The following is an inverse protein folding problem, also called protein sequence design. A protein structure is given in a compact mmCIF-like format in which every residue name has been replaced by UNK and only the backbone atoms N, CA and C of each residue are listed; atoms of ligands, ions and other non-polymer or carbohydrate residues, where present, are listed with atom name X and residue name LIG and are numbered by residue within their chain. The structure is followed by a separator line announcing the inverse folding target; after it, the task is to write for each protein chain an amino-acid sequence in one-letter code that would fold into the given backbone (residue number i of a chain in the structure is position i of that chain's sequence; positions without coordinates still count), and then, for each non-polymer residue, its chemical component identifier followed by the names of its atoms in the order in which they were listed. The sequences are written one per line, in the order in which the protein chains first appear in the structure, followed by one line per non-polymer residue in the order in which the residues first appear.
data_IF_642729122530
#
_entry.id   IF_642729122530
#
_cell.length_a   1.000
_cell.length_b   1.000
_cell.length_c   1.000
_cell.angle_alpha   90.00
_cell.angle_beta   90.00
_cell.angle_gamma   90.00
#
_symmetry.space_group_name_H-M   'P 1'
#
loop_
_entity.id
_entity.type
_entity.pdbx_description
1 polymer ?
#
# COMPACT_ATOMS: atom_id res chain seq x y z
N UNK A 1 -13.94 -7.91 17.03
CA UNK A 1 -13.13 -6.90 16.70
C UNK A 1 -11.60 -7.79 15.83
N UNK A 2 -11.78 -7.40 14.37
CA UNK A 2 -10.65 -7.79 13.34
C UNK A 2 -9.31 -7.86 13.21
N UNK A 3 -8.84 -9.09 13.19
CA UNK A 3 -7.22 -8.97 13.41
C UNK A 3 -6.87 -8.22 12.24
N UNK A 4 -5.35 -7.33 12.23
CA UNK A 4 -4.75 -7.02 10.84
C UNK A 4 -3.55 -6.73 11.47
N UNK A 5 -3.07 -7.67 10.59
CA UNK A 5 -1.16 -7.78 10.37
C UNK A 5 -0.40 -6.48 9.83
N UNK A 6 0.47 -5.75 10.45
CA UNK A 6 1.30 -4.04 9.66
C UNK A 6 2.65 -4.85 9.48
N UNK A 7 2.80 -5.16 8.03
CA UNK A 7 4.24 -5.37 8.07
C UNK A 7 4.66 -4.22 7.31
N UNK A 8 5.70 -3.64 8.04
CA UNK A 8 6.75 -2.60 7.51
C UNK A 8 8.32 -3.05 6.87
N UNK A 9 8.33 -2.87 5.72
CA UNK A 9 10.04 -3.04 5.34
C UNK A 9 11.06 -1.86 5.80
N UNK A 10 11.58 -1.85 6.73
CA UNK A 10 13.00 -1.00 6.57
C UNK A 10 13.69 -0.87 5.80
N UNK A 11 14.01 -1.92 5.03
CA UNK A 11 14.85 -1.50 3.34
C UNK A 11 14.05 -1.09 2.46
N UNK A 12 12.82 -0.83 2.68
CA UNK A 12 11.72 -0.03 1.52
C UNK A 12 12.51 1.54 1.62
N UNK A 13 12.84 2.02 0.51
CA UNK A 13 13.70 3.30 -0.13
C UNK A 13 12.79 4.65 1.05
N UNK A 14 11.59 4.08 0.73
CA UNK A 14 11.28 5.85 2.24
C UNK A 14 10.55 5.52 3.04
N UNK A 15 10.95 4.06 3.82
CA UNK A 15 10.32 3.52 4.64
C UNK A 15 10.24 4.23 6.12
N UNK A 16 11.12 4.82 6.41
CA UNK A 16 11.23 6.23 7.23
C UNK A 16 10.59 7.22 7.49
N UNK A 17 9.08 7.26 6.17
CA UNK A 17 8.30 8.31 6.43
C UNK A 17 6.90 7.69 6.85
N UNK A 18 6.89 6.22 7.32
CA UNK A 18 5.88 5.51 7.25
C UNK A 18 5.90 4.84 8.44
N UNK A 19 5.10 4.90 9.59
CA UNK A 19 5.66 4.40 11.07
C UNK A 19 4.12 3.47 11.27
N UNK A 20 4.04 2.35 12.22
CA UNK A 20 2.96 1.56 12.31
C UNK A 20 1.71 2.71 13.39
N UNK A 21 2.26 3.80 14.16
CA UNK A 21 0.88 5.07 14.24
C UNK A 21 0.44 5.41 12.70
N UNK A 22 0.77 5.78 12.19
CA UNK A 22 0.17 6.27 10.73
C UNK A 22 -0.71 5.43 9.98
N UNK A 23 -0.19 4.10 9.98
CA UNK A 23 -1.29 3.18 9.22
C UNK A 23 -2.16 2.86 10.07
N UNK A 24 -1.59 2.91 11.65
CA UNK A 24 -2.96 2.35 12.34
C UNK A 24 -4.18 3.27 12.41
N UNK A 25 -3.66 5.12 12.53
CA UNK A 25 -4.28 5.90 11.81
C UNK A 25 -5.26 5.73 11.05
N UNK A 26 -4.62 5.55 9.34
CA UNK A 26 -5.22 5.53 8.50
C UNK A 26 -6.49 4.28 8.50
N UNK A 27 -6.03 2.83 9.10
CA UNK A 27 -7.07 1.75 9.22
C UNK A 27 -8.08 2.24 10.04
N UNK A 28 -7.52 2.83 10.95
CA UNK A 28 -9.00 3.13 12.07
C UNK A 28 -8.88 2.15 13.21
N UNK A 29 -9.81 2.37 14.67
CA UNK A 29 -10.02 1.11 15.54
C UNK A 29 -10.91 0.15 15.47
N UNK A 30 -11.00 0.07 14.10
CA UNK A 30 -11.84 -1.38 13.93
C UNK A 30 -10.84 -2.78 13.95
N UNK A 31 -9.67 -2.57 14.15
CA UNK A 31 -8.11 -3.95 14.61
C UNK A 31 -7.85 -3.81 15.72
N UNK A 32 -7.27 -5.12 15.39
CA UNK A 32 -6.31 -5.34 16.40
C UNK A 32 -5.22 -5.61 15.59
N UNK A 33 -4.23 -4.68 15.97
CA UNK A 33 -2.94 -4.25 15.12
C UNK A 33 -2.08 -5.53 15.78
N UNK A 34 -1.17 -6.14 15.01
CA UNK A 34 -0.14 -6.93 14.89
C UNK A 34 1.34 -6.44 14.28
N UNK A 35 2.19 -5.72 15.04
CA UNK A 35 3.26 -5.08 14.25
C UNK A 35 4.21 -5.89 13.76
N UNK A 36 4.80 -6.01 12.65
CA UNK A 36 6.14 -6.65 12.24
C UNK A 36 6.99 -6.12 11.21
N UNK A 37 8.47 -6.44 10.61
CA UNK A 37 9.12 -5.43 10.99
C UNK A 37 10.09 -5.81 9.72
N UNK A 38 10.06 -5.71 8.97
CA UNK A 38 11.00 -6.28 7.80
C UNK A 38 12.23 -6.10 7.13
N UNK A 39 13.33 -6.44 7.54
CA UNK A 39 13.72 -7.83 7.37
C UNK A 39 14.02 -8.82 9.16
N UNK A 40 14.01 -7.89 10.05
CA UNK A 40 14.02 -8.38 11.66
C UNK A 40 13.11 -9.51 11.60
N UNK A 41 11.74 -9.03 11.22
CA UNK A 41 10.90 -10.08 11.58
C UNK A 41 10.14 -11.69 10.64
N UNK A 42 10.16 -12.41 10.90
CA UNK A 42 9.73 -13.64 10.28
C UNK A 42 8.36 -13.44 10.17
N UNK A 43 7.69 -13.34 8.94
CA UNK A 43 6.01 -13.70 8.38
C UNK A 43 5.74 -15.07 7.98
N UNK A 44 5.78 -15.48 9.27
CA UNK A 44 4.74 -16.37 9.42
C UNK A 44 3.36 -16.54 9.85
N UNK A 45 2.77 -17.13 9.24
CA UNK A 45 0.90 -16.70 9.88
C UNK A 45 0.12 -15.73 9.82
N UNK A 46 0.28 -15.25 8.25
CA UNK A 46 -0.71 -14.35 7.32
C UNK A 46 -1.70 -15.02 8.02
N UNK A 47 -2.29 -16.10 7.66
CA UNK A 47 -3.52 -16.83 7.40
C UNK A 47 -4.39 -16.39 9.00
N UNK A 48 -3.80 -16.59 9.73
CA UNK A 48 -4.34 -15.98 10.77
C UNK A 48 -4.86 -14.33 11.12
N UNK A 49 -5.21 -13.68 10.08
CA UNK A 49 -5.34 -12.10 10.01
C UNK A 49 -6.50 -12.02 9.19
N UNK A 50 -7.44 -11.30 9.39
CA UNK A 50 -8.75 -11.17 8.15
C UNK A 50 -8.00 -9.63 7.29
N UNK A 51 -7.27 -8.87 7.79
CA UNK A 51 -6.70 -7.92 7.32
C UNK A 51 -5.03 -8.00 6.91
N UNK A 52 -4.19 -7.14 6.06
CA UNK A 52 -2.90 -7.50 6.04
C UNK A 52 -2.60 -5.67 5.39
N UNK A 53 -1.86 -5.09 6.33
CA UNK A 53 -1.57 -3.89 5.44
C UNK A 53 0.58 -4.09 5.49
N UNK A 54 0.34 -3.77 3.81
CA UNK A 54 2.27 -3.97 3.68
C UNK A 54 2.83 -2.83 2.94
N UNK A 55 3.67 -2.15 4.03
CA UNK A 55 4.32 -1.16 4.12
C UNK A 55 5.69 -1.17 3.50
N UNK A 56 5.87 -1.20 2.13
CA UNK A 56 7.13 -1.54 1.23
C UNK A 56 7.25 -1.21 -0.46
N UNK A 57 7.90 -1.70 -0.95
CA UNK A 57 7.89 -1.61 -2.72
C UNK A 57 7.19 -3.00 -3.18
N UNK A 58 7.34 -3.00 -4.88
CA UNK A 58 6.65 -4.41 -5.34
C UNK A 58 7.25 -5.93 -4.70
N UNK A 59 8.19 -5.71 -4.36
CA UNK A 59 9.04 -7.13 -4.27
C UNK A 59 8.70 -7.29 -2.87
N UNK A 60 8.18 -6.43 -1.69
CA UNK A 60 7.62 -6.80 -0.72
C UNK A 60 5.78 -7.03 -0.65
N UNK A 61 5.35 -6.42 -1.31
CA UNK A 61 4.12 -6.37 -1.90
C UNK A 61 4.14 -7.79 -2.55
N UNK A 62 4.53 -8.77 -3.38
CA UNK A 62 4.72 -9.72 -4.33
C UNK A 62 4.80 -11.13 -3.58
N UNK A 63 5.94 -10.90 -2.40
CA UNK A 63 6.04 -11.61 -1.63
C UNK A 63 4.88 -12.04 -0.41
N UNK A 64 3.83 -11.15 0.29
CA UNK A 64 2.56 -11.08 0.98
C UNK A 64 1.73 -11.46 -0.34
N UNK A 65 1.70 -10.98 -1.64
CA UNK A 65 0.08 -11.66 -2.04
C UNK A 65 0.70 -12.84 -2.55
N UNK A 66 1.72 -13.52 -3.09
CA UNK A 66 1.71 -14.60 -2.56
C UNK A 66 1.36 -16.40 -1.80
N UNK A 67 1.12 -15.14 -1.02
CA UNK A 67 0.39 -15.55 0.58
C UNK A 67 -1.20 -15.76 0.81
N UNK A 68 -1.13 -14.12 0.48
CA UNK A 68 -2.51 -13.99 0.55
C UNK A 68 -3.69 -14.11 -0.63
N UNK A 69 -3.41 -14.66 -1.87
CA UNK A 69 -3.92 -14.54 -3.15
C UNK A 69 -4.77 -15.57 -3.17
N UNK A 70 -5.03 -16.50 -2.37
CA UNK A 70 -6.27 -17.64 -1.89
C UNK A 70 -6.96 -18.08 -0.52
N UNK A 71 -6.90 -16.78 -0.09
CA UNK A 71 -7.40 -16.70 1.05
C UNK A 71 -7.99 -15.45 1.19
N UNK A 72 -9.23 -14.95 1.78
CA UNK A 72 -10.20 -14.50 2.01
C UNK A 72 -9.68 -13.03 2.97
N UNK A 73 -8.76 -12.61 2.98
CA UNK A 73 -7.79 -11.56 3.52
C UNK A 73 -7.80 -9.70 2.84
N UNK A 74 -8.48 -9.42 3.55
CA UNK A 74 -8.62 -7.58 3.30
C UNK A 74 -6.40 -7.39 3.28
N UNK A 75 -6.22 -7.04 1.90
CA UNK A 75 -5.03 -6.50 1.63
C UNK A 75 -4.81 -4.50 1.35
N UNK A 76 -3.88 -4.37 2.25
CA UNK A 76 -3.95 -3.05 2.10
C UNK A 76 -2.24 -2.77 1.59
N UNK A 77 -1.94 -1.85 0.39
CA UNK A 77 -0.84 -2.07 0.23
C UNK A 77 -0.14 -0.43 0.37
N UNK A 78 0.74 0.16 1.21
CA UNK A 78 1.01 1.41 1.42
C UNK A 78 2.53 1.43 0.54
N UNK A 79 2.37 2.40 -0.58
CA UNK A 79 3.60 2.38 -1.40
C UNK A 79 4.49 2.89 -0.74
N UNK A 80 5.68 2.51 -0.27
CA UNK A 80 7.19 3.15 0.16
C UNK A 80 8.30 3.10 -0.16
N UNK A 81 8.04 2.09 -1.36
CA UNK A 81 9.57 1.47 -2.39
C UNK A 81 9.82 3.08 -3.17
N UNK A 82 11.06 3.36 -3.91
CA UNK A 82 10.60 4.08 -5.00
C UNK A 82 10.99 3.91 -6.29
N UNK A 83 10.58 2.69 -6.71
CA UNK A 83 9.73 2.38 -7.71
C UNK A 83 8.48 1.60 -7.39
N UNK A 84 7.49 2.37 -7.08
CA UNK A 84 6.52 1.81 -6.58
C UNK A 84 5.58 1.54 -8.21
N UNK A 85 5.75 1.26 -9.22
CA UNK A 85 5.46 1.13 -10.43
C UNK A 85 3.80 0.79 -10.38
N UNK A 86 3.09 -0.54 -9.76
CA UNK A 86 1.80 -0.80 -10.20
C UNK A 86 0.92 0.62 -9.32
N UNK A 87 1.71 0.90 -7.90
CA UNK A 87 1.16 1.95 -7.30
C UNK A 87 1.20 3.71 -8.13
N UNK A 88 2.39 3.78 -9.12
CA UNK A 88 1.82 4.68 -9.68
C UNK A 88 1.19 4.59 -10.92
N UNK A 89 1.09 3.34 -11.35
CA UNK A 89 -0.19 2.77 -12.74
C UNK A 89 -1.38 3.19 -12.10
N UNK A 90 -1.70 2.74 -10.95
CA UNK A 90 -3.02 3.06 -10.48
C UNK A 90 -3.57 4.32 -9.91
N UNK A 91 -2.75 5.40 -9.53
CA UNK A 91 -2.27 6.75 -9.92
C UNK A 91 -2.58 7.52 -11.10
N UNK A 92 -1.94 7.18 -11.91
CA UNK A 92 -2.09 7.59 -13.19
C UNK A 92 -3.41 7.04 -13.87
N UNK A 93 -3.87 5.89 -13.32
CA UNK A 93 -5.18 5.34 -13.83
C UNK A 93 -6.73 6.63 -13.94
N UNK A 94 -6.45 7.26 -13.10
CA UNK A 94 -7.01 8.81 -12.58
C UNK A 94 -6.39 9.68 -13.72
N UNK A 95 -5.83 9.67 -14.15
CA UNK A 95 -5.24 10.75 -15.04
C UNK A 95 -5.30 9.85 -16.50
N UNK A 96 -5.77 8.74 -16.99
CA UNK A 96 -6.15 8.67 -18.41
C UNK A 96 -6.59 9.76 -19.42
N UNK A 97 -5.71 9.91 -20.18
CA UNK A 97 -5.55 10.93 -20.83
C UNK A 97 -6.47 10.99 -21.87
N UNK A 98 -7.50 11.70 -21.92
CA UNK A 98 -8.62 11.72 -22.92
C UNK A 98 -8.38 11.81 -24.34
N UNK A 99 -8.52 11.28 -25.06
CA UNK A 99 -8.36 11.72 -26.45
C UNK A 99 -9.00 13.39 -26.93
N UNK A 100 -8.35 14.14 -27.42
CA UNK A 100 -9.08 15.48 -27.50
C UNK A 100 -9.94 15.51 -28.71
N UNK A 101 -10.61 14.20 -29.36
CA UNK A 101 -11.57 14.03 -30.12
C UNK A 101 -12.84 13.98 -29.47
N UNK A 102 -13.15 13.33 -28.02
CA UNK A 102 -14.11 12.93 -27.66
C UNK A 102 -14.75 13.99 -26.70
N UNK A 103 -15.48 14.62 -27.15
CA UNK A 103 -15.85 15.96 -26.49
C UNK A 103 -17.05 15.84 -25.60
N UNK A 104 -16.27 15.54 -24.25
CA UNK A 104 -17.20 15.45 -22.99
C UNK A 104 -15.68 15.60 -22.27
N UNK A 105 -15.07 16.50 -21.10
CA UNK A 105 -15.04 16.50 -20.30
C UNK A 105 -14.54 17.58 -19.16
N UNK A 106 -14.98 18.31 -18.28
CA UNK A 106 -14.83 19.16 -17.56
C UNK A 106 -13.35 18.93 -17.02
N UNK A 107 -12.64 19.77 -17.17
CA UNK A 107 -11.09 19.95 -16.58
C UNK A 107 -10.93 20.68 -15.28
N UNK A 108 -11.17 19.42 -13.78
CA UNK A 108 -11.20 20.51 -12.84
C UNK A 108 -10.18 19.49 -12.06
N UNK A 109 -8.64 19.33 -12.31
CA UNK A 109 -7.48 19.29 -11.48
C UNK A 109 -6.38 20.27 -11.75
N UNK A 110 -6.14 20.90 -10.57
CA UNK A 110 -4.90 21.71 -10.99
C UNK A 110 -3.45 21.20 -11.59
N UNK A 111 -2.59 21.43 -12.09
CA UNK A 111 -1.26 20.71 -12.33
C UNK A 111 -0.45 20.92 -10.63
N UNK A 112 0.08 19.78 -9.93
CA UNK A 112 1.03 19.65 -9.24
C UNK A 112 2.15 19.55 -9.96
N UNK A 113 3.27 21.06 -8.70
CA UNK A 113 4.61 20.93 -9.18
C UNK A 113 5.28 19.87 -8.13
N UNK A 114 6.24 19.34 -8.81
CA UNK A 114 7.05 18.48 -7.75
C UNK A 114 8.38 18.82 -7.74
N UNK A 115 8.84 19.43 -6.50
CA UNK A 115 10.36 19.75 -5.81
C UNK A 115 10.75 18.73 -5.70
N UNK A 116 12.20 18.52 -6.02
CA UNK A 116 13.13 17.97 -6.04
C UNK A 116 13.99 17.79 -4.26
#
# INVERSE_FOLDING_TARGET
MKRCLIIINKNAGTSKKINFEKVEKCLGNGYVYTRKTLPDDKINEIENFEAVAVCGGDGTLGSVLEKVCKQPIDLFYFPVGTLNDKAKAQRYEKHKSVCPGCSDYESSAKPVVYGV
#
